data_IF_063309880080
#
_entry.id   IF_063309880080
#
_cell.length_a   1.000
_cell.length_b   1.000
_cell.length_c   1.000
_cell.angle_alpha   90.00
_cell.angle_beta   90.00
_cell.angle_gamma   90.00
#
_symmetry.space_group_name_H-M   'P 1'
#
loop_
_entity.id
_entity.type
_entity.pdbx_description
1 polymer ?
#
# COMPACT_ATOMS: atom_id res chain seq x y z
N UNK A 1 -30.91 5.17 5.43
CA UNK A 1 -29.84 5.02 6.52
C UNK A 1 -28.54 5.94 5.94
N UNK A 2 -28.52 7.13 6.53
CA UNK A 2 -26.92 7.80 5.52
C UNK A 2 -26.10 7.00 6.33
N UNK A 3 -24.92 6.75 5.43
CA UNK A 3 -23.71 6.34 6.16
C UNK A 3 -23.01 7.32 6.26
N UNK A 4 -21.71 7.44 7.42
CA UNK A 4 -21.56 8.33 7.56
C UNK A 4 -20.19 7.59 7.50
N UNK A 5 -19.88 8.33 5.72
CA UNK A 5 -18.46 8.25 5.54
C UNK A 5 -17.58 8.71 6.60
N UNK A 6 -17.07 7.98 7.42
CA UNK A 6 -15.42 8.55 7.93
C UNK A 6 -14.53 9.08 6.58
N UNK A 7 -14.04 10.09 6.54
CA UNK A 7 -13.35 10.33 5.31
C UNK A 7 -12.37 9.67 6.12
N UNK A 8 -11.65 8.28 5.89
CA UNK A 8 -10.83 7.84 6.26
C UNK A 8 -9.29 8.21 5.09
N UNK A 9 -8.27 8.72 5.75
CA UNK A 9 -7.42 9.22 5.30
C UNK A 9 -6.53 8.13 4.44
N UNK A 10 -6.96 6.76 4.24
CA UNK A 10 -5.99 6.37 3.76
C UNK A 10 -7.31 5.58 2.77
N UNK A 11 -6.40 5.82 1.07
CA UNK A 11 -7.51 5.07 0.06
C UNK A 11 -7.95 3.64 0.15
N UNK A 12 -9.50 3.98 0.22
CA UNK A 12 -10.28 2.64 0.10
C UNK A 12 -9.62 1.19 -0.74
N UNK A 13 -9.37 1.15 -1.30
CA UNK A 13 -8.45 0.38 -2.51
C UNK A 13 -7.44 -0.29 -1.53
N UNK A 14 -6.22 0.67 -0.47
CA UNK A 14 -5.59 -0.01 -0.47
C UNK A 14 -6.01 -0.98 1.26
N UNK A 15 -7.28 0.00 1.72
CA UNK A 15 -7.60 -0.94 3.09
C UNK A 15 -8.08 -2.31 2.54
N UNK A 16 -9.18 -2.13 0.98
CA UNK A 16 -9.71 -3.53 0.61
C UNK A 16 -9.03 -4.57 0.32
N UNK A 17 -7.56 -4.09 -0.11
CA UNK A 17 -6.63 -5.46 -0.96
C UNK A 17 -5.83 -5.82 0.11
N UNK A 18 -5.75 -4.88 0.94
CA UNK A 18 -4.58 -5.47 2.24
C UNK A 18 -5.55 -6.68 2.48
N UNK A 19 -6.99 -6.32 3.18
CA UNK A 19 -7.69 -7.12 4.11
C UNK A 19 -8.26 -8.46 3.62
N UNK A 20 -8.48 -8.39 1.98
CA UNK A 20 -8.22 -9.44 1.24
C UNK A 20 -7.38 -10.54 0.72
N UNK A 21 -5.99 -9.64 0.66
CA UNK A 21 -5.02 -10.32 0.74
C UNK A 21 -4.53 -11.44 1.98
N UNK A 22 -4.84 -10.39 3.19
CA UNK A 22 -5.01 -11.15 4.65
C UNK A 22 -5.84 -12.29 5.06
N UNK A 23 -6.75 -12.30 4.31
CA UNK A 23 -7.79 -13.05 4.67
C UNK A 23 -7.93 -14.64 3.97
N UNK A 24 -7.05 -14.54 2.88
CA UNK A 24 -6.64 -16.24 1.92
C UNK A 24 -5.50 -16.03 1.51
N UNK A 25 -4.52 -15.03 1.26
CA UNK A 25 -2.97 -14.78 0.85
C UNK A 25 -1.87 -14.88 1.65
N UNK A 26 -2.25 -14.89 2.88
CA UNK A 26 -0.74 -14.77 3.95
C UNK A 26 0.05 -16.45 3.80
N UNK A 27 -0.86 -17.55 3.39
CA UNK A 27 0.33 -18.95 3.14
C UNK A 27 0.81 -19.22 1.84
N UNK A 28 0.49 -17.94 1.04
CA UNK A 28 0.62 -18.18 -0.47
C UNK A 28 1.79 -18.27 -1.03
N UNK A 29 2.82 -19.47 -1.41
CA UNK A 29 4.21 -19.51 -1.59
C UNK A 29 4.24 -17.92 -2.79
N UNK A 30 5.69 -17.56 -2.66
CA UNK A 30 5.82 -16.12 -3.09
C UNK A 30 5.02 -15.25 -3.16
N UNK A 31 4.29 -14.92 -2.41
CA UNK A 31 3.38 -13.33 -2.06
C UNK A 31 4.61 -12.45 -2.10
N UNK A 32 3.68 -11.40 -2.99
CA UNK A 32 4.85 -9.71 -3.34
C UNK A 32 5.69 -10.22 -4.53
N UNK A 33 6.43 -11.53 -4.55
CA UNK A 33 7.42 -12.31 -5.09
C UNK A 33 6.97 -12.54 -6.66
N UNK A 34 5.93 -13.16 -7.30
CA UNK A 34 5.25 -14.03 -7.89
C UNK A 34 4.78 -13.21 -8.65
N UNK A 35 4.74 -12.73 -9.89
CA UNK A 35 3.75 -12.06 -10.76
C UNK A 35 2.72 -12.88 -11.47
N UNK A 36 1.68 -11.95 -10.93
CA UNK A 36 -0.18 -11.93 -10.93
C UNK A 36 -0.09 -12.04 -13.26
N UNK A 37 -1.24 -12.28 -13.27
CA UNK A 37 -1.26 -11.91 -14.48
C UNK A 37 -1.81 -10.92 -14.68
N UNK A 38 -0.81 -10.31 -16.17
CA UNK A 38 -0.63 -8.90 -16.19
C UNK A 38 -1.66 -8.05 -16.17
N UNK A 39 -2.76 -9.01 -17.53
CA UNK A 39 -3.92 -8.47 -17.89
C UNK A 39 -5.37 -8.13 -16.80
N UNK A 40 -5.42 -9.26 -16.11
CA UNK A 40 -6.36 -9.39 -15.16
C UNK A 40 -5.76 -7.97 -13.83
N UNK A 41 -4.25 -8.02 -13.62
CA UNK A 41 -4.24 -6.60 -12.80
C UNK A 41 -4.50 -5.57 -13.49
N UNK A 42 -4.63 -4.95 -14.68
CA UNK A 42 -4.71 -4.10 -15.62
C UNK A 42 -6.45 -4.12 -15.33
N UNK A 43 -7.35 -5.39 -15.49
CA UNK A 43 -8.38 -5.32 -15.05
C UNK A 43 -8.91 -4.27 -14.25
N UNK A 44 -8.53 -5.62 -12.75
CA UNK A 44 -8.47 -4.60 -11.63
C UNK A 44 -8.32 -3.14 -11.31
N UNK A 45 -7.19 -2.86 -11.75
CA UNK A 45 -6.53 -1.61 -11.80
C UNK A 45 -8.05 -0.54 -12.47
N UNK A 46 -8.52 -1.03 -13.43
CA UNK A 46 -9.15 -0.05 -14.75
C UNK A 46 -10.83 -0.16 -13.72
N UNK A 47 -11.39 -1.06 -12.68
CA UNK A 47 -12.68 -1.26 -11.83
C UNK A 47 -12.36 -0.91 -10.87
N UNK A 48 -11.33 -0.74 -9.89
CA UNK A 48 -10.69 0.28 -9.03
C UNK A 48 -11.04 1.90 -9.34
N UNK A 49 -10.36 2.17 -10.51
CA UNK A 49 -10.76 3.62 -10.40
C UNK A 49 -12.07 4.20 -10.84
N UNK A 50 -13.23 3.12 -11.65
CA UNK A 50 -14.26 3.39 -11.77
C UNK A 50 -15.44 2.86 -10.25
N UNK A 51 -14.72 2.66 -8.95
CA UNK A 51 -15.35 2.38 -8.01
C UNK A 51 -15.91 0.92 -7.85
N UNK A 52 -15.83 0.53 -8.83
CA UNK A 52 -16.40 -1.31 -9.26
C UNK A 52 -15.21 -2.58 -8.12
N UNK A 53 -15.15 -1.97 -6.32
CA UNK A 53 -14.46 -2.75 -5.30
C UNK A 53 -14.83 -4.40 -5.93
N UNK A 54 -16.05 -4.61 -6.32
CA UNK A 54 -16.62 -5.95 -6.43
C UNK A 54 -15.17 -6.93 -6.88
N UNK A 55 -14.70 -6.57 -7.73
CA UNK A 55 -14.41 -7.21 -9.22
C UNK A 55 -12.53 -7.72 -8.42
N UNK A 56 -12.44 -6.46 -7.17
CA UNK A 56 -11.32 -6.41 -6.36
C UNK A 56 -12.13 -8.03 -5.35
N UNK A 57 -12.88 -7.86 -4.72
CA UNK A 57 -13.13 -8.86 -3.37
C UNK A 57 -13.30 -10.15 -4.10
N UNK A 58 -13.66 -10.06 -5.73
CA UNK A 58 -13.94 -11.38 -6.18
C UNK A 58 -13.01 -11.97 -6.89
N UNK A 59 -11.58 -11.53 -7.13
CA UNK A 59 -11.12 -12.11 -7.42
C UNK A 59 -9.98 -12.82 -6.55
N UNK A 60 -9.36 -14.55 -7.08
CA UNK A 60 -8.74 -15.48 -6.29
C UNK A 60 -7.65 -14.89 -6.75
N UNK A 61 -6.89 -14.85 -7.64
CA UNK A 61 -5.34 -15.26 -7.45
C UNK A 61 -4.52 -13.75 -6.65
N UNK A 62 -4.21 -14.08 -5.57
CA UNK A 62 -3.65 -12.96 -4.77
C UNK A 62 -2.36 -12.63 -5.15
N UNK A 63 -1.53 -13.34 -6.49
CA UNK A 63 -0.90 -12.39 -7.39
C UNK A 63 -0.81 -11.22 -8.08
N UNK A 64 -2.56 -11.59 -8.63
CA UNK A 64 -2.88 -10.24 -9.40
C UNK A 64 -3.66 -9.26 -8.49
N UNK A 65 -3.76 -9.47 -6.99
CA UNK A 65 -4.35 -9.07 -5.90
C UNK A 65 -2.93 -7.72 -5.44
N UNK A 66 -2.27 -8.57 -5.23
CA UNK A 66 -0.55 -8.18 -4.70
C UNK A 66 -0.23 -7.10 -6.21
N UNK A 67 0.05 -7.64 -7.12
CA UNK A 67 0.36 -7.01 -8.68
C UNK A 67 -0.71 -5.41 -8.51
N UNK A 68 -2.25 -5.55 -8.46
CA UNK A 68 -2.73 -4.31 -8.45
C UNK A 68 -2.13 -3.36 -7.00
N UNK A 69 -1.70 -3.84 -5.95
CA UNK A 69 -2.04 -3.17 -5.14
C UNK A 69 -0.12 -2.43 -5.15
N UNK A 70 0.98 -3.44 -5.88
CA UNK A 70 2.24 -3.33 -6.62
C UNK A 70 2.38 -1.32 -7.63
N UNK A 71 1.09 -2.18 -8.54
CA UNK A 71 0.85 -0.89 -9.14
C UNK A 71 0.51 -0.32 -8.92
N UNK A 72 -0.70 0.16 -7.81
CA UNK A 72 -1.15 1.36 -7.66
C UNK A 72 -0.18 2.85 -7.04
N UNK A 73 0.63 1.88 -5.85
CA UNK A 73 1.93 3.10 -6.13
C UNK A 73 2.52 3.15 -6.96
N UNK A 74 3.07 2.30 -7.55
CA UNK A 74 3.75 2.93 -8.75
C UNK A 74 3.08 3.98 -9.85
N UNK A 75 2.07 4.37 -10.19
CA UNK A 75 0.54 4.82 -10.90
C UNK A 75 0.83 6.51 -9.61
N UNK A 76 1.07 6.76 -8.65
CA UNK A 76 0.43 7.63 -8.18
C UNK A 76 1.67 8.77 -8.32
N UNK A 77 0.87 10.20 -9.13
CA UNK A 77 1.58 11.36 -9.76
C UNK A 77 2.74 11.76 -9.40
N UNK A 78 2.69 11.72 -7.47
CA UNK A 78 3.72 11.30 -6.57
C UNK A 78 4.27 10.37 -6.08
N UNK A 79 5.05 9.54 -5.17
CA UNK A 79 5.69 8.62 -4.84
C UNK A 79 5.47 8.85 -3.27
N UNK A 80 4.55 7.64 -2.59
CA UNK A 80 4.19 7.53 -1.88
C UNK A 80 5.22 8.13 -0.45
N UNK A 81 6.86 7.82 -0.58
CA UNK A 81 7.84 8.80 -0.13
C UNK A 81 7.80 10.21 -1.23
N UNK A 82 7.50 11.02 -0.76
CA UNK A 82 7.81 12.31 -1.51
C UNK A 82 9.24 12.67 -2.20
N UNK A 83 9.58 13.55 -2.91
CA UNK A 83 10.52 13.42 -3.57
C UNK A 83 11.14 14.49 -2.55
N UNK A 84 10.76 15.09 -2.31
CA UNK A 84 11.15 16.04 -1.50
C UNK A 84 12.08 15.57 -0.36
N UNK A 85 11.84 14.29 0.21
CA UNK A 85 12.02 14.04 1.31
C UNK A 85 12.95 12.04 1.46
N UNK A 86 12.64 12.15 0.03
CA UNK A 86 13.71 10.94 -0.43
C UNK A 86 14.64 10.36 -0.39
N UNK A 87 15.82 11.67 -0.13
CA UNK A 87 17.15 11.69 0.07
C UNK A 87 17.57 11.65 1.51
N UNK A 88 16.39 12.08 2.21
CA UNK A 88 16.62 12.20 3.74
C UNK A 88 16.24 10.92 4.38
N UNK A 89 15.52 10.12 3.69
CA UNK A 89 14.79 8.76 4.03
C UNK A 89 16.01 7.81 3.54
N UNK A 90 16.97 8.53 2.34
CA UNK A 90 17.81 7.25 1.83
C UNK A 90 19.16 7.77 3.30
N UNK A 91 19.00 8.62 3.33
CA UNK A 91 20.32 8.93 4.74
C UNK A 91 19.77 8.21 5.64
N UNK A 92 18.88 8.94 6.31
CA UNK A 92 18.38 7.77 7.38
C UNK A 92 18.54 6.60 7.44
N UNK A 93 18.10 6.04 6.19
CA UNK A 93 18.29 4.46 6.36
C UNK A 93 20.50 3.82 6.24
N UNK A 94 21.20 4.85 5.76
CA UNK A 94 22.62 4.72 5.80
C UNK A 94 22.98 4.85 7.34
N UNK A 95 22.53 5.59 8.78
CA UNK A 95 22.39 5.49 10.03
C UNK A 95 22.65 4.37 10.71
N UNK A 96 23.50 4.01 11.52
CA UNK A 96 24.00 2.75 12.14
C UNK A 96 22.44 1.98 12.81
N UNK A 97 22.22 1.17 13.10
CA UNK A 97 21.01 0.50 13.93
C UNK A 97 21.17 1.00 15.29
N UNK A 98 20.22 1.32 15.66
CA UNK A 98 19.86 1.81 16.97
C UNK A 98 18.83 2.91 17.02
N UNK A 99 18.79 3.47 18.08
CA UNK A 99 17.83 4.38 18.46
C UNK A 99 18.04 5.96 17.59
N UNK A 100 19.01 6.38 17.48
CA UNK A 100 19.52 7.62 16.28
C UNK A 100 18.85 7.28 15.05
N UNK A 101 18.59 6.01 14.43
CA UNK A 101 18.05 5.67 13.29
C UNK A 101 16.59 5.57 13.66
N UNK A 102 15.96 4.98 14.74
CA UNK A 102 14.52 5.25 14.55
C UNK A 102 13.95 6.49 14.81
N UNK A 103 14.60 7.09 15.65
CA UNK A 103 14.47 8.97 15.85
C UNK A 103 14.38 9.28 14.13
N UNK A 104 15.40 9.42 13.61
CA UNK A 104 15.23 9.47 12.13
C UNK A 104 13.87 9.30 11.28
N UNK A 105 13.76 8.08 11.32
CA UNK A 105 12.57 7.66 10.43
C UNK A 105 11.09 8.48 11.03
N UNK A 106 11.06 8.06 12.58
CA UNK A 106 9.44 8.72 13.22
C UNK A 106 9.76 10.46 12.72
N UNK A 107 11.14 10.80 12.73
CA UNK A 107 10.78 12.78 12.51
C UNK A 107 10.60 12.43 11.40
N UNK A 108 10.95 11.82 10.14
CA UNK A 108 10.43 11.82 8.49
C UNK A 108 9.03 11.61 8.52
N UNK A 109 8.65 10.28 8.80
CA UNK A 109 7.20 9.65 8.79
C UNK A 109 6.58 10.61 9.23
N UNK A 110 6.85 11.84 10.56
CA UNK A 110 6.00 12.79 11.02
C UNK A 110 5.78 13.96 10.09
N UNK A 111 6.80 13.89 9.04
CA UNK A 111 6.70 15.58 7.77
C UNK A 111 6.51 14.35 6.88
N UNK A 112 5.67 13.61 6.54
CA UNK A 112 5.00 13.24 5.42
C UNK A 112 3.51 13.61 5.67
N UNK A 113 2.89 14.06 4.32
CA UNK A 113 1.45 14.20 4.16
C UNK A 113 0.58 13.12 5.67
N UNK A 114 -0.49 13.13 6.07
CA UNK A 114 -1.23 12.59 6.89
C UNK A 114 -1.98 11.82 6.09
N UNK A 115 -2.34 11.69 4.68
CA UNK A 115 -2.55 10.69 3.74
C UNK A 115 -1.43 9.83 3.59
N UNK A 116 -0.58 10.55 3.32
CA UNK A 116 0.77 9.01 2.93
C UNK A 116 1.06 8.21 4.11
N UNK A 117 1.48 9.58 5.58
CA UNK A 117 1.68 8.15 6.64
C UNK A 117 0.55 7.77 6.86
N UNK A 118 -0.53 7.85 6.96
CA UNK A 118 -1.68 6.66 7.40
C UNK A 118 -1.90 5.70 6.27
N UNK A 119 -1.77 5.96 5.15
CA UNK A 119 -1.41 4.60 3.76
C UNK A 119 -0.15 3.79 4.25
N UNK A 120 1.13 4.37 4.41
CA UNK A 120 2.29 3.70 4.88
C UNK A 120 1.89 2.86 6.03
N UNK A 121 1.46 3.56 7.05
CA UNK A 121 0.91 2.61 8.33
C UNK A 121 0.10 1.42 8.18
N UNK A 122 -0.99 1.61 7.45
CA UNK A 122 -1.97 0.00 7.00
C UNK A 122 -0.91 -0.98 5.86
N UNK A 123 0.03 -0.35 4.88
CA UNK A 123 1.22 -1.10 4.21
C UNK A 123 2.09 -1.66 5.03
N UNK A 124 2.23 -0.69 6.14
CA UNK A 124 3.64 -1.76 7.16
C UNK A 124 2.98 -2.80 7.78
N UNK A 125 1.58 -2.29 8.85
CA UNK A 125 1.45 -3.05 9.12
C UNK A 125 0.52 -4.58 8.84
N UNK A 126 0.87 -4.40 7.33
CA UNK A 126 -0.03 -5.63 6.32
C UNK A 126 1.13 -6.64 6.16
N UNK A 127 2.54 -5.73 5.55
CA UNK A 127 3.95 -6.68 5.18
C UNK A 127 4.61 -6.94 6.32
N UNK A 128 4.10 -7.18 8.02
CA UNK A 128 5.08 -7.42 9.00
C UNK A 128 4.06 -8.88 9.24
N UNK A 129 2.78 -8.81 8.63
CA UNK A 129 1.91 -10.35 9.01
C UNK A 129 2.70 -11.41 8.81
#
# INVERSE_FOLDING_TARGET
>A
MPEQFSETTVPRFIQLVTEVVESKGLDTDGLYRVSGNLSSIQRIRCQVDQEKYVALLAEDDVHVLTGALKLFFRELSEPIFPSSLAKDFIYANRLPKGEGKLKAFDDLLNKLPLVNRETLKVLFGHLIR
#
